data_IF_491512115407
#
_entry.id   IF_491512115407
#
_cell.length_a   1.000
_cell.length_b   1.000
_cell.length_c   1.000
_cell.angle_alpha   90.00
_cell.angle_beta   90.00
_cell.angle_gamma   90.00
#
_symmetry.space_group_name_H-M   'P 1'
#
loop_
_entity.id
_entity.type
_entity.pdbx_description
1 polymer ?
#
# COMPACT_ATOMS: atom_id res chain seq x y z
N UNK A 1 21.71 -21.91 9.77
CA UNK A 1 20.04 -22.24 9.28
C UNK A 1 20.01 -20.95 8.52
N UNK A 2 19.66 -20.69 7.37
CA UNK A 2 18.99 -20.56 6.20
C UNK A 2 19.65 -21.06 4.84
N UNK A 3 18.81 -21.72 4.74
CA UNK A 3 19.15 -22.84 3.71
C UNK A 3 17.57 -21.75 2.35
N UNK A 4 18.71 -21.28 1.34
CA UNK A 4 17.61 -20.97 -0.10
C UNK A 4 19.36 -20.76 -0.89
N UNK A 5 20.17 -21.33 -1.15
CA UNK A 5 21.43 -22.01 -1.71
C UNK A 5 21.60 -21.33 -3.15
N UNK A 6 20.90 -20.60 -3.58
CA UNK A 6 20.72 -19.31 -4.61
C UNK A 6 21.72 -18.15 -4.79
N UNK A 7 22.94 -18.92 -5.14
CA UNK A 7 23.89 -17.29 -5.18
C UNK A 7 23.14 -16.45 -6.53
N UNK A 8 22.56 -15.92 -6.67
CA UNK A 8 22.06 -14.88 -7.44
C UNK A 8 22.75 -14.79 -8.74
N UNK A 9 22.38 -15.34 -9.56
CA UNK A 9 23.35 -15.09 -10.47
C UNK A 9 22.98 -13.52 -11.56
N UNK A 10 23.81 -12.77 -11.44
CA UNK A 10 23.80 -11.40 -11.87
C UNK A 10 22.93 -11.35 -13.21
N UNK A 11 21.91 -10.59 -12.96
CA UNK A 11 21.03 -10.02 -14.03
C UNK A 11 19.58 -11.10 -14.37
N UNK A 12 19.80 -12.28 -13.25
CA UNK A 12 18.24 -12.66 -13.04
C UNK A 12 17.05 -12.14 -12.12
N UNK A 13 16.26 -12.09 -12.34
CA UNK A 13 15.05 -11.47 -11.30
C UNK A 13 15.19 -12.27 -10.12
N UNK A 14 15.11 -11.02 -8.91
CA UNK A 14 15.08 -11.87 -7.60
C UNK A 14 13.48 -12.77 -7.32
N UNK A 15 12.94 -12.29 -8.31
CA UNK A 15 11.41 -13.65 -8.02
C UNK A 15 11.36 -14.64 -8.66
N UNK A 16 10.39 -15.20 -8.52
CA UNK A 16 9.89 -16.73 -9.33
C UNK A 16 9.10 -16.50 -10.53
N UNK A 17 10.10 -16.60 -11.70
CA UNK A 17 10.10 -16.55 -13.10
C UNK A 17 8.82 -17.21 -13.68
N UNK A 18 8.75 -18.55 -13.28
CA UNK A 18 7.65 -19.20 -13.77
C UNK A 18 6.29 -18.91 -12.60
N UNK A 19 6.20 -18.35 -11.86
CA UNK A 19 4.61 -18.13 -10.86
C UNK A 19 4.47 -16.68 -11.36
N UNK A 20 5.27 -15.91 -11.84
CA UNK A 20 5.23 -14.58 -12.73
C UNK A 20 4.30 -14.95 -13.65
N UNK A 21 4.98 -15.88 -14.88
CA UNK A 21 4.60 -15.88 -16.05
C UNK A 21 3.25 -16.62 -16.32
N UNK A 22 3.31 -17.47 -15.03
CA UNK A 22 1.93 -18.28 -15.15
C UNK A 22 0.42 -17.00 -14.67
N UNK A 23 0.85 -15.92 -13.32
CA UNK A 23 0.18 -15.17 -13.06
C UNK A 23 -0.26 -14.23 -14.51
N UNK A 24 0.83 -13.85 -14.70
CA UNK A 24 0.01 -12.95 -15.91
C UNK A 24 -0.32 -13.54 -17.33
N UNK A 25 -1.18 -14.86 -17.12
CA UNK A 25 -1.81 -15.57 -17.99
C UNK A 25 -2.88 -15.29 -17.45
N UNK A 26 -3.47 -15.10 -16.05
CA UNK A 26 -4.54 -15.36 -15.53
C UNK A 26 -5.49 -13.89 -15.05
N UNK A 27 -4.12 -13.08 -15.05
CA UNK A 27 -4.74 -11.66 -14.88
C UNK A 27 -5.63 -11.30 -15.81
N UNK A 28 -7.12 -10.77 -15.19
CA UNK A 28 -7.71 -10.40 -16.35
C UNK A 28 -7.68 -8.44 -16.69
N UNK A 29 -8.75 -8.54 -17.58
CA UNK A 29 -8.19 -7.15 -17.91
C UNK A 29 -9.10 -5.95 -16.79
N UNK A 30 -8.75 -4.59 -16.58
CA UNK A 30 -8.88 -3.81 -15.38
C UNK A 30 -10.03 -2.76 -16.39
N UNK A 31 -10.68 -1.94 -15.73
CA UNK A 31 -11.68 -0.47 -16.18
C UNK A 31 -10.50 0.44 -15.03
N UNK A 32 -10.79 1.64 -15.69
CA UNK A 32 -9.52 2.94 -15.71
C UNK A 32 -11.09 3.81 -15.10
N UNK A 33 -10.65 4.30 -14.18
CA UNK A 33 -11.11 5.71 -13.66
C UNK A 33 -10.43 6.60 -12.83
N UNK A 34 -10.73 7.73 -12.37
CA UNK A 34 -9.96 8.89 -11.61
C UNK A 34 -11.44 9.11 -10.71
N UNK A 35 -10.71 9.99 -9.54
CA UNK A 35 -11.49 10.56 -8.76
C UNK A 35 -12.51 12.03 -9.37
N UNK A 36 -13.37 12.49 -9.60
CA UNK A 36 -13.76 13.53 -9.21
C UNK A 36 -14.44 13.79 -8.23
N UNK A 37 -13.75 15.38 -7.67
CA UNK A 37 -14.21 15.79 -6.55
C UNK A 37 -14.12 17.36 -6.34
N UNK A 38 -15.03 18.29 -5.22
CA UNK A 38 -14.85 19.62 -4.61
C UNK A 38 -13.95 19.90 -3.99
N UNK A 39 -13.15 20.95 -4.46
CA UNK A 39 -11.85 21.32 -3.48
C UNK A 39 -12.23 22.95 -3.16
N UNK A 40 -12.07 23.22 -2.05
CA UNK A 40 -12.43 24.28 -0.86
C UNK A 40 -11.77 24.41 -0.01
N UNK A 41 -11.79 25.69 0.21
CA UNK A 41 -10.85 25.81 1.79
C UNK A 41 -11.94 26.49 3.07
N UNK A 42 -10.98 25.23 4.13
CA UNK A 42 -11.86 25.25 5.36
C UNK A 42 -12.13 26.94 6.09
N UNK A 43 -13.30 27.65 6.41
CA UNK A 43 -13.17 28.84 6.57
C UNK A 43 -12.59 29.34 7.70
N UNK A 44 -11.79 28.45 8.38
CA UNK A 44 -11.18 29.19 10.21
C UNK A 44 -9.86 28.69 9.60
N UNK A 45 -9.29 27.81 9.09
CA UNK A 45 -8.06 27.73 9.26
C UNK A 45 -7.42 28.05 7.89
N UNK A 46 -8.06 28.19 6.68
CA UNK A 46 -7.96 28.52 5.15
C UNK A 46 -6.99 26.98 4.91
N UNK A 47 -7.27 26.27 5.24
CA UNK A 47 -6.61 24.67 5.01
C UNK A 47 -7.26 23.98 4.10
N UNK A 48 -6.92 23.28 3.04
CA UNK A 48 -7.89 22.75 1.71
C UNK A 48 -8.54 21.80 2.57
N UNK A 49 -9.68 21.40 1.55
CA UNK A 49 -10.86 20.30 1.87
C UNK A 49 -11.56 19.93 0.68
N UNK A 50 -11.35 18.38 0.36
CA UNK A 50 -11.62 17.35 -0.49
C UNK A 50 -12.73 17.02 -0.29
N UNK A 51 -14.45 17.47 -0.65
CA UNK A 51 -15.48 17.03 -0.33
C UNK A 51 -16.07 16.35 -1.62
N UNK A 52 -17.41 15.71 -1.81
CA UNK A 52 -18.09 15.08 -2.78
C UNK A 52 -17.21 14.68 -3.57
N UNK A 53 -16.62 13.27 -3.30
CA UNK A 53 -15.76 12.52 -3.67
C UNK A 53 -16.10 11.74 -4.78
N UNK A 54 -16.05 11.58 -6.00
CA UNK A 54 -16.85 10.24 -6.80
C UNK A 54 -16.28 9.66 -7.40
N UNK A 55 -16.01 8.23 -7.59
CA UNK A 55 -15.50 7.38 -8.56
C UNK A 55 -15.89 7.29 -9.91
N UNK A 56 -15.06 7.88 -11.32
CA UNK A 56 -16.01 8.29 -12.32
C UNK A 56 -14.92 7.21 -13.00
N UNK A 57 -15.84 6.23 -14.20
CA UNK A 57 -15.17 5.32 -14.76
C UNK A 57 -14.49 6.15 -16.06
N UNK A 58 -13.41 6.32 -16.27
CA UNK A 58 -12.98 7.33 -17.38
C UNK A 58 -11.60 6.27 -18.51
N UNK A 59 -11.81 5.85 -19.71
CA UNK A 59 -10.78 5.26 -20.79
C UNK A 59 -9.56 5.48 -20.34
N UNK A 60 -9.23 7.20 -20.44
CA UNK A 60 -8.03 7.99 -19.84
C UNK A 60 -7.95 8.10 -18.93
N UNK A 61 -8.33 6.99 -17.74
CA UNK A 61 -8.11 7.20 -16.18
C UNK A 61 -7.03 6.55 -15.86
N UNK A 62 -6.23 6.93 -14.79
CA UNK A 62 -5.53 6.76 -14.40
C UNK A 62 -5.26 5.36 -12.84
N UNK A 63 -7.00 5.13 -12.35
CA UNK A 63 -6.75 4.06 -11.59
C UNK A 63 -7.07 3.24 -12.06
N UNK A 64 -6.88 1.98 -11.61
CA UNK A 64 -7.09 0.77 -12.43
C UNK A 64 -7.91 0.20 -10.98
N UNK A 65 -8.89 -0.27 -10.99
CA UNK A 65 -9.57 -1.04 -9.61
C UNK A 65 -9.92 -2.30 -10.52
N UNK A 66 -8.89 -3.19 -9.76
CA UNK A 66 -9.14 -4.88 -9.69
C UNK A 66 -10.60 -5.18 -8.79
N UNK A 67 -10.63 -4.69 -7.41
CA UNK A 67 -11.66 -5.06 -6.08
C UNK A 67 -11.99 -3.91 -4.99
N UNK A 68 -13.38 -3.50 -5.90
CA UNK A 68 -13.62 -2.68 -5.00
C UNK A 68 -13.70 -3.14 -3.36
N UNK A 69 -13.62 -1.75 -2.46
CA UNK A 69 -13.63 -1.65 -1.23
C UNK A 69 -14.75 -2.29 -0.67
N UNK A 70 -14.84 -3.66 0.32
CA UNK A 70 -15.38 -4.24 0.90
C UNK A 70 -15.81 -3.37 2.22
N UNK A 71 -16.71 -4.06 3.04
CA UNK A 71 -17.04 -2.95 4.51
C UNK A 71 -16.06 -3.05 5.33
N UNK A 72 -16.11 -2.73 6.77
CA UNK A 72 -15.18 -3.56 7.41
C UNK A 72 -13.69 -4.37 7.50
N UNK A 73 -13.72 -4.12 6.07
CA UNK A 73 -11.88 -4.21 5.49
C UNK A 73 -10.92 -2.87 5.73
N UNK A 74 -10.02 -3.22 5.86
CA UNK A 74 -8.72 -2.43 6.27
C UNK A 74 -7.75 -2.26 5.03
N UNK A 75 -7.35 -1.39 4.40
CA UNK A 75 -6.70 -1.17 3.53
C UNK A 75 -5.13 -0.48 3.60
N UNK A 76 -4.41 -0.85 2.86
CA UNK A 76 -2.89 0.08 3.43
C UNK A 76 -2.50 0.63 1.80
N UNK A 77 -1.96 1.58 1.96
CA UNK A 77 -1.47 2.46 -0.09
C UNK A 77 -0.74 2.73 0.52
N UNK A 78 1.02 2.38 -0.38
CA UNK A 78 2.36 2.32 -0.36
C UNK A 78 2.53 3.10 -1.71
N UNK A 79 3.22 4.63 -1.48
CA UNK A 79 3.07 5.29 -2.80
C UNK A 79 4.95 5.59 -2.95
N UNK A 80 5.24 5.02 -4.38
CA UNK A 80 6.35 5.78 -4.62
C UNK A 80 5.85 6.85 -5.58
N UNK A 81 7.00 8.04 -5.43
CA UNK A 81 6.47 9.84 -5.84
C UNK A 81 7.81 9.69 -6.78
N UNK A 82 7.01 10.30 -7.64
CA UNK A 82 8.24 10.74 -9.33
C UNK A 82 9.46 11.96 -8.92
N UNK A 83 10.60 11.03 -9.38
CA UNK A 83 11.88 11.43 -8.90
C UNK A 83 13.17 11.17 -10.17
N UNK A 84 14.30 10.90 -9.02
CA UNK A 84 15.58 10.92 -10.22
C UNK A 84 15.69 9.51 -11.09
N UNK A 85 15.05 9.05 -12.25
CA UNK A 85 14.76 8.12 -12.75
C UNK A 85 13.38 7.78 -13.72
N UNK A 86 11.98 8.82 -12.79
CA UNK A 86 10.46 8.28 -13.37
C UNK A 86 10.13 9.40 -13.21
N UNK A 87 9.63 10.36 -14.00
CA UNK A 87 8.56 11.18 -14.01
C UNK A 87 6.56 10.42 -13.43
N UNK A 88 7.03 9.32 -12.98
CA UNK A 88 5.57 8.62 -12.96
C UNK A 88 5.69 8.36 -11.46
N UNK A 89 4.35 9.08 -10.95
CA UNK A 89 3.73 8.61 -9.37
C UNK A 89 2.84 6.86 -9.62
N UNK A 90 3.33 6.29 -8.55
CA UNK A 90 2.87 4.96 -8.38
C UNK A 90 2.21 5.16 -6.91
N UNK A 91 0.52 4.80 -7.50
CA UNK A 91 0.31 4.11 -5.55
C UNK A 91 -1.10 2.32 -6.18
N UNK A 92 -0.19 2.62 -4.61
CA UNK A 92 -0.55 0.48 -5.02
C UNK A 92 -1.26 -0.03 -2.88
N UNK A 93 -2.72 0.23 -3.82
CA UNK A 93 -3.95 -0.33 -2.88
C UNK A 93 -3.56 -2.11 -2.52
N UNK A 94 -3.46 -2.29 -1.23
CA UNK A 94 -3.34 -4.05 -1.15
C UNK A 94 -4.90 -3.64 -0.18
N UNK A 95 -5.33 -4.77 0.13
CA UNK A 95 -6.57 -5.83 1.42
C UNK A 95 -5.58 -6.23 2.26
N UNK A 96 -5.57 -5.39 3.63
CA UNK A 96 -4.21 -5.73 4.39
C UNK A 96 -4.79 -6.89 5.76
N UNK A 97 -6.05 -7.89 4.99
CA UNK A 97 -6.39 -9.13 5.62
C UNK A 97 -5.68 -9.84 4.81
N UNK A 98 -5.84 -10.24 3.25
CA UNK A 98 -5.86 -10.72 2.28
C UNK A 98 -4.49 -10.61 1.57
N UNK A 99 -3.85 -9.38 1.50
CA UNK A 99 -2.85 -9.07 0.81
C UNK A 99 -2.78 -9.35 -0.46
N UNK A 100 -4.18 -8.75 -0.58
CA UNK A 100 -4.52 -8.88 -2.74
C UNK A 100 -4.58 -7.50 -3.08
N UNK A 101 -3.82 -6.88 -3.76
CA UNK A 101 -3.52 -6.21 -5.12
C UNK A 101 -5.17 -5.49 -5.60
N UNK A 102 -5.90 -4.55 -4.95
CA UNK A 102 -7.06 -4.56 -5.36
C UNK A 102 -7.34 -3.09 -6.35
N UNK A 103 -6.15 -2.23 -6.20
CA UNK A 103 -5.57 -0.97 -6.69
C UNK A 103 -4.80 -0.58 -7.34
N UNK A 104 -4.68 0.52 -8.43
CA UNK A 104 -3.03 0.81 -8.61
C UNK A 104 -3.51 2.24 -9.41
N UNK A 105 -3.13 3.21 -8.86
CA UNK A 105 -2.77 4.79 -9.16
C UNK A 105 -2.05 4.53 -9.92
N UNK A 106 -1.65 5.06 -10.92
CA UNK A 106 0.23 5.67 -11.75
C UNK A 106 -0.37 6.26 -12.65
N UNK A 107 0.26 7.37 -13.22
CA UNK A 107 0.49 8.30 -14.29
C UNK A 107 1.40 9.35 -13.86
N UNK A 108 2.05 9.88 -14.79
CA UNK A 108 2.72 11.13 -14.70
C UNK A 108 1.27 12.72 -14.63
N UNK A 109 1.81 12.61 -13.30
CA UNK A 109 1.07 14.02 -12.59
C UNK A 109 1.82 15.23 -12.32
N UNK A 110 0.88 16.44 -11.77
CA UNK A 110 1.74 17.45 -11.26
C UNK A 110 1.64 17.49 -9.77
N UNK A 111 2.04 17.49 -8.60
CA UNK A 111 2.24 16.62 -7.16
C UNK A 111 0.70 17.04 -6.47
N UNK A 112 -0.01 18.17 -6.97
CA UNK A 112 -1.02 18.39 -6.40
C UNK A 112 -2.21 17.74 -6.80
N UNK A 113 -2.44 16.87 -8.08
CA UNK A 113 -3.11 16.41 -8.88
C UNK A 113 -3.03 14.61 -7.96
N UNK A 114 -1.61 14.16 -7.78
CA UNK A 114 -1.17 12.95 -7.17
C UNK A 114 -1.76 13.50 -6.01
N UNK A 115 -1.46 14.02 -4.82
CA UNK A 115 -2.13 14.17 -3.56
C UNK A 115 -3.52 13.92 -3.48
N UNK A 116 -4.03 14.78 -4.62
CA UNK A 116 -5.86 14.65 -4.32
C UNK A 116 -6.75 13.39 -4.87
N UNK A 117 -5.55 12.73 -6.20
CA UNK A 117 -6.43 11.32 -6.43
C UNK A 117 -5.99 10.68 -5.58
N UNK A 118 -4.53 10.76 -4.62
CA UNK A 118 -4.38 9.61 -3.42
C UNK A 118 -5.38 9.73 -2.27
N UNK A 119 -5.21 10.77 -1.79
CA UNK A 119 -6.38 11.21 -1.06
C UNK A 119 -7.57 10.54 -1.38
N UNK A 120 -8.13 10.62 -2.15
CA UNK A 120 -9.50 10.57 -2.80
C UNK A 120 -9.48 8.58 -2.53
N UNK A 121 -7.88 8.35 -2.82
CA UNK A 121 -8.03 6.77 -3.25
C UNK A 121 -7.95 5.97 -1.79
N UNK A 122 -7.39 6.36 -1.02
CA UNK A 122 -7.33 5.91 0.39
C UNK A 122 -8.36 6.14 1.22
N UNK A 123 -9.49 7.46 1.32
CA UNK A 123 -10.79 7.65 1.46
C UNK A 123 -11.79 6.63 1.06
N UNK A 124 -11.61 5.75 -0.37
CA UNK A 124 -12.66 5.31 -0.95
C UNK A 124 -12.44 3.79 -0.48
N UNK A 125 -11.16 3.75 -0.23
CA UNK A 125 -10.70 2.58 0.47
C UNK A 125 -10.58 2.57 2.32
N UNK A 126 -11.83 3.41 2.94
CA UNK A 126 -12.27 2.72 4.27
C UNK A 126 -11.42 3.58 4.94
N UNK A 127 -10.38 4.98 4.83
CA UNK A 127 -9.03 5.38 5.17
C UNK A 127 -8.17 4.59 5.40
N UNK A 128 -7.84 4.29 4.21
CA UNK A 128 -6.56 3.24 3.70
C UNK A 128 -5.57 3.99 4.78
N UNK A 129 -4.26 2.72 5.25
CA UNK A 129 -3.47 3.50 5.71
C UNK A 129 -2.17 4.09 4.51
N UNK A 130 -1.86 5.20 4.23
CA UNK A 130 -1.24 5.95 3.77
C UNK A 130 0.17 6.16 3.49
N UNK A 131 1.15 5.23 2.79
CA UNK A 131 2.30 5.34 3.14
C UNK A 131 2.96 5.94 1.73
N UNK A 132 3.20 7.43 2.03
CA UNK A 132 3.95 8.09 0.47
C UNK A 132 5.58 8.33 0.93
N UNK A 133 6.38 7.56 -0.30
CA UNK A 133 7.53 7.83 -0.31
C UNK A 133 8.00 9.45 0.21
N UNK A 134 8.75 9.47 1.10
CA UNK A 134 9.43 10.91 1.00
C UNK A 134 10.36 11.71 0.34
N UNK A 135 11.17 10.55 -0.34
CA UNK A 135 12.82 11.29 -1.12
C UNK A 135 11.82 11.72 -2.62
N UNK A 136 12.46 12.35 -2.73
CA UNK A 136 12.86 13.50 -4.72
C UNK A 136 11.42 13.97 -4.67
N UNK A 137 10.84 14.50 -3.40
CA UNK A 137 9.32 15.31 -3.89
C UNK A 137 8.33 15.41 -2.89
N UNK A 138 8.40 13.48 -2.90
CA UNK A 138 7.58 13.05 -1.70
C UNK A 138 7.18 14.14 -0.30
N UNK A 139 7.95 14.84 0.44
CA UNK A 139 7.88 15.63 1.60
C UNK A 139 6.61 16.25 1.25
N UNK A 140 6.37 17.05 0.13
CA UNK A 140 5.62 17.79 -0.34
C UNK A 140 4.43 17.34 -0.58
N UNK A 141 4.23 16.24 -0.99
CA UNK A 141 3.12 15.39 -0.85
C UNK A 141 2.19 15.18 0.40
N UNK A 142 3.06 14.49 1.37
CA UNK A 142 2.82 14.05 2.81
C UNK A 142 2.40 15.77 3.57
N UNK A 143 3.09 16.18 3.22
CA UNK A 143 2.76 17.94 4.21
C UNK A 143 1.25 18.02 3.23
N UNK A 144 0.88 18.28 2.26
CA UNK A 144 -0.22 18.48 2.20
C UNK A 144 -1.40 17.31 2.38
N UNK A 145 -1.17 16.46 2.33
CA UNK A 145 -2.07 15.60 2.69
C UNK A 145 -2.33 15.73 4.46
N UNK A 146 -1.03 15.92 5.24
CA UNK A 146 -1.32 15.94 6.53
C UNK A 146 -2.50 17.37 6.56
N UNK A 147 -2.34 18.62 5.52
CA UNK A 147 -2.85 19.95 5.17
C UNK A 147 -4.43 19.64 5.02
N UNK A 148 -5.14 18.90 4.58
CA UNK A 148 -5.78 18.10 3.72
C UNK A 148 -6.32 17.17 4.76
N UNK A 149 -6.09 17.11 6.28
CA UNK A 149 -6.59 16.30 7.04
C UNK A 149 -6.70 14.79 6.72
N UNK A 150 -5.93 14.24 6.13
CA UNK A 150 -6.04 12.93 5.36
C UNK A 150 -5.54 12.08 7.26
N UNK A 151 -6.80 11.26 7.18
CA UNK A 151 -6.96 10.63 8.89
C UNK A 151 -5.94 9.00 9.52
N UNK A 152 -5.24 8.90 7.85
CA UNK A 152 -4.18 7.29 8.37
C UNK A 152 -3.12 7.70 7.96
N UNK A 153 -2.53 8.63 7.53
CA UNK A 153 -1.08 8.67 7.20
C UNK A 153 -0.13 7.84 8.30
N UNK A 154 0.50 6.98 7.37
CA UNK A 154 1.97 6.39 7.96
C UNK A 154 2.70 7.03 8.82
N UNK A 155 3.37 6.63 9.82
CA UNK A 155 4.63 7.72 11.28
C UNK A 155 5.59 6.81 11.04
N UNK A 156 6.94 7.39 10.86
CA UNK A 156 7.96 5.98 10.89
C UNK A 156 8.28 7.29 12.38
N UNK A 157 9.21 6.77 12.93
CA UNK A 157 10.25 7.10 14.24
C UNK A 157 11.30 7.34 13.61
N UNK A 158 12.17 9.53 13.25
CA UNK A 158 13.38 9.39 13.32
C UNK A 158 13.99 10.10 14.48
N UNK A 159 15.12 9.78 14.23
CA UNK A 159 16.38 10.33 15.44
C UNK A 159 17.09 11.91 15.47
N UNK A 160 16.69 12.63 15.77
CA UNK A 160 16.55 13.86 16.22
C UNK A 160 18.30 14.12 16.73
N UNK A 161 19.34 14.86 15.94
CA UNK A 161 20.38 15.09 16.17
C UNK A 161 20.36 15.62 17.15
N UNK A 162 19.44 16.97 17.24
CA UNK A 162 19.80 18.16 18.32
C UNK A 162 19.80 17.77 19.61
N UNK A 163 18.19 17.33 19.08
CA UNK A 163 17.34 16.83 20.87
C UNK A 163 17.96 15.48 21.47
N UNK A 164 18.89 14.35 20.46
CA UNK A 164 18.94 13.38 21.00
C UNK A 164 18.14 12.24 21.38
N UNK A 165 16.63 12.63 20.69
CA UNK A 165 15.12 12.04 20.96
C UNK A 165 14.73 11.56 19.35
N UNK A 166 14.19 10.54 20.07
CA UNK A 166 13.54 10.19 18.58
C UNK A 166 11.72 11.13 18.06
N UNK A 167 11.99 11.66 17.20
CA UNK A 167 10.51 12.21 16.78
C UNK A 167 9.64 11.28 15.69
N UNK A 168 8.71 11.54 16.20
CA UNK A 168 7.48 11.42 14.46
C UNK A 168 7.63 12.15 13.25
N UNK A 169 7.35 11.26 12.15
CA UNK A 169 7.00 12.22 11.38
C UNK A 169 6.30 11.51 9.96
N UNK A 170 5.83 11.89 9.29
CA UNK A 170 5.06 11.12 8.46
C UNK A 170 5.70 11.07 7.43
N UNK A 171 4.91 9.96 6.36
CA UNK A 171 5.35 9.27 4.99
C UNK A 171 6.49 7.77 5.34
N UNK A 172 7.60 7.32 4.19
CA UNK A 172 8.50 6.17 4.50
C UNK A 172 9.42 6.96 3.87
N UNK A 173 10.72 6.97 4.60
CA UNK A 173 11.85 7.12 4.21
C UNK A 173 12.70 5.75 3.39
N UNK A 174 13.01 5.86 2.18
CA UNK A 174 13.78 4.67 1.71
C UNK A 174 15.32 5.56 1.44
N UNK A 175 15.99 4.48 2.35
CA UNK A 175 17.51 4.83 2.56
C UNK A 175 18.00 3.45 2.71
N UNK A 176 19.72 3.21 2.48
CA UNK A 176 20.44 2.41 2.82
C UNK A 176 19.79 1.43 4.31
N UNK A 177 18.99 1.77 5.24
CA UNK A 177 18.80 0.91 6.32
C UNK A 177 17.21 0.37 6.05
N UNK A 178 16.37 1.42 5.15
CA UNK A 178 14.74 0.31 5.17
C UNK A 178 14.87 -0.34 3.41
N UNK A 179 15.60 0.20 2.59
CA UNK A 179 15.12 -0.67 1.58
C UNK A 179 15.41 -1.67 1.09
N UNK A 180 16.97 -2.22 1.95
CA UNK A 180 16.97 -3.75 1.58
C UNK A 180 15.93 -4.48 2.69
N UNK A 181 15.69 -4.39 3.54
CA UNK A 181 14.12 -4.37 4.49
C UNK A 181 13.02 -4.67 3.89
N UNK A 182 12.60 -3.78 2.76
CA UNK A 182 11.93 -3.20 1.99
C UNK A 182 11.47 -4.37 1.14
N UNK A 183 12.46 -4.47 0.21
CA UNK A 183 12.54 -6.09 -0.65
C UNK A 183 12.58 -7.29 -0.70
N UNK A 184 13.39 -7.28 0.73
CA UNK A 184 13.63 -8.93 0.95
C UNK A 184 12.30 -8.86 1.85
N UNK A 185 11.67 -8.22 2.54
CA UNK A 185 10.26 -8.45 3.32
C UNK A 185 8.82 -8.67 1.80
N UNK A 186 9.16 -8.07 0.57
CA UNK A 186 7.92 -8.05 -1.04
C UNK A 186 8.55 -9.40 -1.16
N UNK A 187 10.07 -9.96 -1.24
CA UNK A 187 10.31 -11.03 -1.99
C UNK A 187 9.94 -12.21 -1.17
N UNK A 188 9.84 -11.77 0.51
CA UNK A 188 9.51 -13.68 1.02
C UNK A 188 7.92 -13.06 0.41
N UNK A 189 6.99 -12.41 1.03
CA UNK A 189 5.42 -12.20 0.57
C UNK A 189 4.98 -12.88 -0.52
N UNK A 190 6.00 -12.67 -1.64
CA UNK A 190 5.70 -13.00 -3.02
C UNK A 190 6.38 -14.19 -3.17
N UNK A 191 6.75 -15.09 -2.97
CA UNK A 191 7.96 -16.18 -2.84
C UNK A 191 7.12 -17.52 -3.20
N UNK A 192 5.66 -17.63 -2.82
CA UNK A 192 4.89 -18.38 -2.92
C UNK A 192 3.63 -18.31 -3.73
N UNK A 193 3.02 -19.59 -4.41
CA UNK A 193 1.81 -19.21 -5.21
C UNK A 193 0.91 -18.58 -5.00
N UNK A 194 0.64 -18.50 -3.78
CA UNK A 194 -0.81 -17.98 -2.55
C UNK A 194 -0.22 -16.23 -2.86
N UNK A 195 0.83 -16.28 -2.69
CA UNK A 195 1.75 -15.09 -2.63
C UNK A 195 1.55 -13.71 -3.97
N UNK A 196 1.99 -14.90 -4.84
CA UNK A 196 2.00 -14.34 -6.51
C UNK A 196 0.73 -13.86 -7.05
N UNK A 197 -0.28 -14.75 -6.86
CA UNK A 197 -1.85 -14.93 -6.88
C UNK A 197 -2.22 -13.50 -6.32
N UNK A 198 -1.89 -13.07 -5.02
CA UNK A 198 -2.48 -11.82 -5.07
C UNK A 198 -1.93 -10.76 -5.56
N UNK A 199 -1.25 -10.36 -7.12
CA UNK A 199 -1.18 -9.51 -7.53
C UNK A 199 -1.70 -9.49 -8.36
N UNK A 200 -2.58 -8.84 -9.32
CA UNK A 200 -3.38 -8.35 -10.41
C UNK A 200 -3.29 -7.53 -11.21
N UNK A 201 -2.40 -6.49 -10.85
CA UNK A 201 -1.81 -5.22 -12.23
C UNK A 201 -0.40 -6.12 -12.76
N UNK A 202 -0.85 -6.03 -14.29
CA UNK A 202 -0.01 -6.85 -15.35
C UNK A 202 1.55 -5.52 -15.36
N UNK A 203 1.30 -4.76 -15.07
CA UNK A 203 2.74 -3.38 -14.75
C UNK A 203 3.40 -4.18 -14.00
N UNK A 204 2.81 -4.21 -12.94
CA UNK A 204 3.52 -4.98 -11.31
C UNK A 204 4.15 -5.96 -11.83
N UNK A 205 3.76 -7.08 -12.30
CA UNK A 205 4.04 -8.17 -12.59
C UNK A 205 5.61 -8.25 -13.80
N UNK A 206 5.14 -7.17 -15.15
CA UNK A 206 5.85 -6.83 -15.96
C UNK A 206 7.69 -6.18 -15.19
N UNK A 207 7.40 -5.74 -14.73
CA UNK A 207 8.35 -4.88 -13.57
C UNK A 207 8.87 -6.03 -12.64
N UNK A 208 8.57 -6.94 -12.15
CA UNK A 208 9.38 -7.95 -11.39
C UNK A 208 10.01 -8.76 -12.24
N UNK A 209 9.63 -9.12 -13.51
CA UNK A 209 10.48 -10.11 -14.42
C UNK A 209 11.76 -9.21 -14.87
N UNK A 210 11.73 -7.78 -14.79
CA UNK A 210 13.48 -6.91 -14.65
C UNK A 210 13.89 -6.93 -13.57
N UNK A 211 13.50 -6.90 -12.16
CA UNK A 211 13.84 -6.49 -11.29
C UNK A 211 15.04 -7.84 -10.71
N UNK A 212 16.12 -7.28 -10.77
CA UNK A 212 17.20 -8.27 -10.93
C UNK A 212 18.21 -7.56 -9.83
N UNK A 213 19.72 -8.29 -9.56
CA UNK A 213 20.47 -8.25 -8.60
C UNK A 213 21.86 -7.73 -9.94
N UNK A 214 22.00 -6.67 -9.68
CA UNK A 214 22.90 -5.51 -10.39
C UNK A 214 24.52 -6.51 -9.56
N UNK A 215 25.83 -6.16 -10.38
CA UNK A 215 27.15 -6.51 -9.94
C UNK A 215 27.70 -6.79 -8.61
N UNK A 216 26.95 -6.09 -8.07
CA UNK A 216 27.17 -5.89 -6.72
C UNK A 216 26.01 -6.00 -5.65
N UNK A 217 25.42 -6.75 -6.15
CA UNK A 217 23.89 -7.59 -5.41
C UNK A 217 22.98 -7.03 -4.99
N UNK A 218 23.06 -5.43 -5.19
CA UNK A 218 21.73 -4.72 -5.05
C UNK A 218 20.44 -4.89 -6.53
N UNK A 219 19.54 -5.08 -5.76
CA UNK A 219 18.49 -5.32 -6.20
C UNK A 219 17.80 -3.92 -6.81
N UNK A 220 17.53 -4.12 -7.55
CA UNK A 220 16.96 -2.57 -8.69
C UNK A 220 16.64 -3.10 -10.48
N UNK A 221 15.64 -2.12 -10.75
CA UNK A 221 15.47 -3.01 -12.43
C UNK A 221 16.61 -2.67 -13.24
N UNK A 222 16.68 -3.92 -14.03
CA UNK A 222 17.69 -3.71 -14.81
C UNK A 222 17.69 -2.36 -16.03
N UNK A 223 19.00 -2.14 -16.61
CA UNK A 223 18.84 -0.94 -17.81
C UNK A 223 17.61 -0.55 -18.68
N UNK A 224 17.30 0.29 -18.57
CA UNK A 224 16.22 0.85 -18.70
C UNK A 224 14.69 0.54 -18.70
N UNK A 225 14.47 -0.39 -17.70
CA UNK A 225 13.49 -0.98 -17.27
C UNK A 225 13.07 0.14 -15.88
N UNK A 226 11.88 0.22 -15.09
CA UNK A 226 10.96 0.75 -14.45
C UNK A 226 10.91 -0.06 -13.34
N UNK A 227 11.23 0.34 -11.93
CA UNK A 227 11.03 0.00 -10.51
C UNK A 227 9.86 0.55 -9.74
N UNK A 228 8.65 1.81 -10.24
CA UNK A 228 8.01 2.27 -9.33
C UNK A 228 6.92 1.48 -8.90
N UNK A 229 6.49 0.41 -9.07
CA UNK A 229 4.97 -0.26 -9.29
C UNK A 229 5.48 -1.22 -7.74
N UNK A 230 7.08 -1.83 -8.24
CA UNK A 230 7.51 -2.66 -7.16
C UNK A 230 7.62 -2.02 -5.62
N UNK A 231 8.44 -0.54 -5.72
CA UNK A 231 8.61 0.39 -4.53
C UNK A 231 7.16 0.62 -3.78
N UNK A 232 6.42 0.88 -4.67
CA UNK A 232 5.12 1.27 -4.53
C UNK A 232 4.44 -0.11 -3.20
N UNK A 233 4.15 -0.75 -4.24
CA UNK A 233 4.29 -2.60 -3.31
C UNK A 233 4.76 -2.52 -2.08
N UNK A 234 6.08 -2.76 -2.39
CA UNK A 234 7.13 -3.08 -1.12
C UNK A 234 6.79 -2.09 0.01
N UNK A 235 6.44 -0.38 0.14
CA UNK A 235 6.16 0.72 0.76
C UNK A 235 4.90 -0.24 1.59
N UNK A 236 3.82 -0.79 0.25
CA UNK A 236 2.57 -1.04 1.26
C UNK A 236 2.83 -2.17 2.22
N UNK A 237 3.51 -2.98 1.88
CA UNK A 237 3.90 -4.10 2.62
C UNK A 237 4.58 -4.35 3.86
N UNK A 238 5.76 -2.91 3.65
CA UNK A 238 6.70 -2.63 4.91
C UNK A 238 5.67 -2.05 5.55
N UNK A 239 4.94 -1.54 5.26
CA UNK A 239 4.59 -0.74 6.17
C UNK A 239 2.83 -0.85 6.93
N UNK A 240 2.44 -1.85 6.55
CA UNK A 240 1.15 -2.87 6.58
C UNK A 240 0.80 -3.10 8.42
N UNK A 241 1.78 -3.29 8.74
CA UNK A 241 2.03 -3.39 10.58
C UNK A 241 1.26 -2.51 11.11
N UNK A 242 1.33 -1.29 10.81
CA UNK A 242 0.99 0.25 11.39
C UNK A 242 -1.09 -0.21 10.94
N UNK A 243 -1.48 -0.78 10.32
CA UNK A 243 -2.79 -0.98 9.92
C UNK A 243 -3.54 -2.30 10.25
N UNK A 244 -4.70 -2.10 11.19
CA UNK A 244 -5.82 -3.08 11.18
C UNK A 244 -6.29 -4.79 10.01
N UNK A 245 -6.40 -5.78 10.31
CA UNK A 245 -6.70 -6.87 9.91
C UNK A 245 -8.13 -7.26 10.28
N UNK A 246 -8.75 -7.61 9.72
CA UNK A 246 -10.23 -8.00 9.88
C UNK A 246 -10.27 -9.27 9.91
N UNK A 247 -10.61 -9.83 11.40
CA UNK A 247 -10.76 -11.22 12.01
C UNK A 247 -12.28 -11.53 11.55
N UNK A 248 -12.26 -12.71 10.76
CA UNK A 248 -13.48 -13.17 10.55
C UNK A 248 -13.63 -14.20 12.19
N UNK A 249 -14.68 -13.58 12.87
CA UNK A 249 -15.06 -14.69 13.98
C UNK A 249 -15.39 -16.04 13.75
N UNK A 250 -15.47 -17.10 13.79
CA UNK A 250 -16.22 -18.11 13.64
C UNK A 250 -17.39 -17.95 14.60
N UNK A 251 -18.85 -18.22 14.40
CA UNK A 251 -19.56 -18.69 15.59
C UNK A 251 -19.12 -19.40 16.39
N UNK A 252 -19.53 -18.96 17.58
CA UNK A 252 -19.11 -19.42 19.09
C UNK A 252 -20.22 -21.06 18.61
N UNK A 253 -19.34 -21.83 18.81
CA UNK A 253 -20.27 -23.06 18.58
C UNK A 253 -20.81 -22.87 19.92
N UNK A 254 -22.83 -22.57 20.14
CA UNK A 254 -22.98 -22.76 21.36
C UNK A 254 -23.25 -24.08 21.80
N UNK A 255 -22.34 -25.10 22.75
CA UNK A 255 -22.55 -26.32 23.46
C UNK A 255 -23.52 -25.99 23.91
N UNK A 256 -24.99 -26.77 24.09
CA UNK A 256 -25.72 -27.15 24.26
C UNK A 256 -25.71 -27.61 25.82
N UNK A 257 -24.74 -27.00 26.67
CA UNK A 257 -25.21 -27.01 27.93
C UNK A 257 -26.08 -26.88 28.35
N UNK A 258 -27.07 -27.70 29.46
CA UNK A 258 -27.78 -27.53 30.47
C UNK A 258 -28.49 -25.65 30.92
N UNK A 259 -29.70 -25.90 30.67
CA UNK A 259 -29.82 -24.58 31.49
C UNK A 259 -29.98 -24.20 32.83
N UNK A 260 -29.72 -23.53 33.54
CA UNK A 260 -30.23 -23.63 34.86
C UNK A 260 -29.81 -22.04 35.28
N UNK A 261 -30.76 -21.38 35.79
CA UNK A 261 -31.06 -19.90 35.81
C UNK A 261 -30.36 -19.08 36.37
N UNK A 262 -29.98 -18.06 36.52
CA UNK A 262 -30.35 -17.09 37.18
C UNK A 262 -29.49 -14.95 36.33
N UNK A 263 -31.04 -14.33 36.57
CA UNK A 263 -31.02 -12.98 35.99
C UNK A 263 -30.23 -12.04 35.53
N UNK A 264 -30.38 -11.08 34.81
CA UNK A 264 -31.09 -10.03 34.47
C UNK A 264 -29.79 -8.78 34.46
N UNK A 265 -28.98 -8.48 33.41
CA UNK A 265 -29.45 -7.34 33.02
C UNK A 265 -28.43 -6.79 31.72
N UNK A 266 -29.13 -6.50 30.59
CA UNK A 266 -28.56 -6.47 29.19
C UNK A 266 -27.69 -5.05 29.46
N UNK A 267 -26.99 -5.20 27.95
CA UNK A 267 -26.69 -4.01 26.82
C UNK A 267 -25.84 -4.80 25.85
N UNK A 268 -26.04 -3.96 24.61
CA UNK A 268 -25.54 -4.59 23.44
C UNK A 268 -23.97 -3.75 23.06
N UNK A 269 -23.56 -5.09 22.84
CA UNK A 269 -22.53 -5.14 21.09
C UNK A 269 -21.07 -4.08 21.46
N UNK A 270 -20.14 -4.41 21.23
CA UNK A 270 -19.07 -4.01 20.54
C UNK A 270 -17.84 -5.02 20.50
N UNK A 271 -17.43 -5.17 19.00
CA UNK A 271 -16.18 -6.19 18.61
C UNK A 271 -15.15 -5.10 18.93
N UNK A 272 -14.16 -5.91 20.15
CA UNK A 272 -13.04 -5.26 20.03
C UNK A 272 -12.01 -5.35 18.71
N UNK A 273 -11.69 -4.31 18.27
CA UNK A 273 -9.97 -4.12 17.90
C UNK A 273 -8.92 -4.07 18.44
N UNK A 274 -7.90 -5.14 18.44
CA UNK A 274 -6.20 -5.02 18.48
C UNK A 274 -5.64 -4.56 17.62
N UNK A 275 -4.29 -3.64 18.50
CA UNK A 275 -3.07 -3.29 17.78
C UNK A 275 -2.22 -4.44 17.80
N UNK A 276 -1.84 -4.65 16.76
CA UNK A 276 -0.40 -5.78 16.43
C UNK A 276 0.64 -4.86 17.26
N UNK A 277 1.12 -5.32 18.02
CA UNK A 277 2.62 -4.85 18.31
C UNK A 277 3.81 -5.55 17.84
#
# INVERSE_FOLDING_TARGET
IYCLGEWGVTGRTIFDKELIAQRLREVGGFKTYRFDYTMSNDIYTMEPRITDIRLTEDKSGYIRLYKKPQKEQFYVIGADTAGEGSDEFCGQVIDNTTLEQTAVLNHKFDAHEFCDQIYCLGMYYNCALLSVETNAGGTFIVERLARLGYPNLYVRERQDTYLEKYVRSYGFNTNTATRKPLVDNLVEALSTKEGIETINDKKTLEQMLTFVRNERGKPEAQAGAHDDHIMALGIAHYTRHQQKVYIKRKPDSISSGSFDEVNKKGSLGSGESLEVI
#
